data_IF_069181648257
#
_entry.id   IF_069181648257
#
_cell.length_a   1.000
_cell.length_b   1.000
_cell.length_c   1.000
_cell.angle_alpha   90.00
_cell.angle_beta   90.00
_cell.angle_gamma   90.00
#
_symmetry.space_group_name_H-M   'P 1'
#
loop_
_entity.id
_entity.type
_entity.pdbx_description
1 polymer ?
#
# COMPACT_ATOMS: atom_id res chain seq x y z
N UNK A 1 -25.04 -28.80 -0.40
CA UNK A 1 -25.38 -29.84 0.95
C UNK A 1 -25.30 -31.03 0.83
N UNK A 2 -26.46 -31.94 -0.29
CA UNK A 2 -26.54 -33.28 -0.93
C UNK A 2 -25.47 -33.73 -0.80
N UNK A 3 -24.32 -32.90 -1.85
CA UNK A 3 -23.21 -33.87 -2.19
C UNK A 3 -22.18 -34.15 -1.02
N UNK A 4 -21.86 -33.11 -0.75
CA UNK A 4 -21.47 -33.73 0.55
C UNK A 4 -21.81 -33.87 1.97
N UNK A 5 -22.94 -34.54 2.31
CA UNK A 5 -23.57 -35.19 3.14
C UNK A 5 -23.51 -36.39 2.58
N UNK A 6 -23.52 -36.86 1.26
CA UNK A 6 -23.66 -38.17 0.62
C UNK A 6 -22.15 -38.38 0.86
N UNK A 7 -20.96 -37.36 0.48
CA UNK A 7 -19.96 -37.90 0.40
C UNK A 7 -19.34 -38.54 1.49
N UNK A 8 -19.38 -37.43 2.78
CA UNK A 8 -19.78 -37.76 3.98
C UNK A 8 -20.23 -39.06 4.70
N UNK A 9 -21.64 -39.46 3.95
CA UNK A 9 -22.03 -41.02 4.21
C UNK A 9 -21.23 -42.22 4.05
N UNK A 10 -20.55 -41.80 2.44
CA UNK A 10 -20.05 -42.71 1.83
C UNK A 10 -18.57 -43.15 2.81
N UNK A 11 -17.74 -42.06 3.04
CA UNK A 11 -16.81 -42.29 3.93
C UNK A 11 -16.74 -42.70 5.20
N UNK A 12 -17.79 -42.62 6.08
CA UNK A 12 -18.02 -42.65 7.13
C UNK A 12 -18.69 -44.76 6.81
N UNK A 13 -19.67 -44.90 6.29
CA UNK A 13 -20.17 -45.92 6.68
C UNK A 13 -19.53 -46.81 5.27
N UNK A 14 -19.38 -46.37 4.38
CA UNK A 14 -18.63 -47.18 3.48
C UNK A 14 -16.90 -47.85 3.18
N UNK A 15 -16.52 -46.95 4.40
CA UNK A 15 -15.03 -46.72 4.81
C UNK A 15 -14.16 -48.26 4.58
N UNK A 16 -15.23 -49.68 5.31
CA UNK A 16 -14.57 -50.85 5.21
C UNK A 16 -13.64 -51.06 3.37
N UNK A 17 -15.10 -51.23 2.55
CA UNK A 17 -15.03 -51.29 1.12
C UNK A 17 -14.32 -50.12 0.71
N UNK A 18 -13.83 -49.03 0.52
CA UNK A 18 -13.21 -48.16 0.30
C UNK A 18 -11.95 -48.47 0.02
N UNK A 19 -11.13 -48.97 1.21
CA UNK A 19 -10.03 -49.47 1.51
C UNK A 19 -9.18 -50.37 0.87
N UNK A 20 -10.08 -51.24 0.36
CA UNK A 20 -10.07 -52.28 -0.84
C UNK A 20 -9.72 -52.05 -1.68
N UNK A 21 -10.11 -50.72 -2.23
CA UNK A 21 -9.72 -50.22 -3.63
C UNK A 21 -8.61 -50.30 -4.02
N UNK A 22 -7.65 -51.56 -5.26
CA UNK A 22 -6.73 -51.54 -5.56
C UNK A 22 -5.88 -49.95 -6.24
N UNK A 23 -4.89 -49.79 -5.44
CA UNK A 23 -4.29 -48.70 -5.68
C UNK A 23 -3.68 -48.46 -7.30
N UNK A 24 -3.67 -49.73 -7.92
CA UNK A 24 -4.01 -49.25 -9.47
C UNK A 24 -5.05 -48.65 -10.29
N UNK A 25 -6.05 -48.90 -8.95
CA UNK A 25 -7.28 -48.21 -10.15
C UNK A 25 -7.54 -46.63 -10.18
N UNK A 26 -6.66 -46.09 -8.62
CA UNK A 26 -6.83 -45.06 -8.41
C UNK A 26 -5.75 -44.03 -9.35
N UNK A 27 -4.41 -44.90 -9.77
CA UNK A 27 -3.22 -44.44 -10.21
C UNK A 27 -4.05 -44.33 -11.91
N UNK A 28 -4.86 -44.97 -12.37
CA UNK A 28 -5.70 -44.85 -13.34
C UNK A 28 -6.72 -44.03 -13.94
N UNK A 29 -7.53 -43.58 -12.82
CA UNK A 29 -8.04 -42.71 -12.74
C UNK A 29 -7.37 -40.68 -12.50
N UNK A 30 -6.08 -41.21 -12.20
CA UNK A 30 -5.12 -40.04 -11.67
C UNK A 30 -4.57 -39.84 -13.38
N UNK A 31 -3.97 -40.51 -14.00
CA UNK A 31 -3.53 -40.43 -15.34
C UNK A 31 -4.64 -40.12 -16.43
N UNK A 32 -5.65 -40.49 -16.14
CA UNK A 32 -7.09 -39.77 -17.11
C UNK A 32 -7.56 -38.56 -17.23
N UNK A 33 -7.27 -37.89 -15.63
CA UNK A 33 -7.60 -36.54 -15.25
C UNK A 33 -6.53 -35.61 -16.03
N UNK A 34 -5.46 -36.22 -15.35
CA UNK A 34 -4.18 -35.43 -15.83
C UNK A 34 -3.99 -35.29 -17.18
N UNK A 35 -4.69 -36.12 -18.28
CA UNK A 35 -4.83 -36.54 -19.53
C UNK A 35 -5.59 -35.26 -20.28
N UNK A 36 -6.74 -35.13 -19.62
CA UNK A 36 -7.99 -34.61 -19.91
C UNK A 36 -7.89 -32.96 -19.53
N UNK A 37 -7.02 -32.98 -18.26
CA UNK A 37 -6.82 -31.27 -17.90
C UNK A 37 -5.34 -30.98 -18.99
N UNK A 38 -5.07 -31.45 -19.50
CA UNK A 38 -3.65 -31.04 -20.23
C UNK A 38 -4.23 -30.65 -21.92
N UNK A 39 -4.12 -29.39 -21.55
CA UNK A 39 -4.29 -28.55 -23.02
C UNK A 39 -3.59 -29.33 -24.25
N UNK A 40 -3.44 -30.26 -25.03
CA UNK A 40 -2.91 -30.46 -25.96
C UNK A 40 -2.57 -29.50 -27.71
N UNK A 41 -3.97 -28.71 -27.66
CA UNK A 41 -4.04 -27.45 -28.51
C UNK A 41 -2.97 -26.36 -28.14
N UNK A 42 -2.99 -26.39 -26.74
CA UNK A 42 -1.86 -25.56 -26.83
C UNK A 42 -0.25 -25.53 -27.08
N UNK A 43 0.62 -26.83 -27.12
CA UNK A 43 1.66 -27.10 -27.58
C UNK A 43 1.75 -27.02 -28.79
N UNK A 44 0.57 -27.21 -29.80
CA UNK A 44 0.83 -27.46 -30.94
C UNK A 44 0.76 -25.87 -31.47
N UNK A 45 -0.14 -25.45 -31.25
CA UNK A 45 -0.14 -23.75 -31.21
C UNK A 45 0.40 -22.41 -30.73
N UNK A 46 2.01 -23.35 -30.23
CA UNK A 46 2.78 -22.51 -29.73
C UNK A 46 3.40 -21.53 -30.80
N UNK A 47 3.61 -21.89 -31.35
CA UNK A 47 4.69 -21.19 -32.74
C UNK A 47 3.47 -19.62 -32.95
N UNK A 48 2.09 -19.96 -33.10
CA UNK A 48 1.26 -19.44 -33.53
C UNK A 48 0.56 -17.94 -32.46
N UNK A 49 0.77 -18.45 -31.03
CA UNK A 49 0.97 -17.46 -29.53
C UNK A 49 2.05 -16.61 -30.11
N UNK A 50 1.18 -15.03 -29.25
CA UNK A 50 2.28 -13.92 -29.12
C UNK A 50 3.69 -14.74 -28.43
N UNK A 51 4.77 -14.16 -28.97
CA UNK A 51 6.08 -14.99 -28.26
C UNK A 51 6.20 -14.76 -26.89
N UNK A 52 5.92 -13.63 -26.24
CA UNK A 52 5.84 -13.16 -24.96
C UNK A 52 4.84 -14.24 -23.70
N UNK A 53 3.37 -14.52 -24.47
CA UNK A 53 2.58 -15.57 -23.85
C UNK A 53 3.40 -17.16 -24.15
N UNK A 54 3.61 -17.64 -25.11
CA UNK A 54 4.34 -18.98 -25.44
C UNK A 54 5.55 -18.80 -24.34
N UNK A 55 6.03 -17.98 -23.80
CA UNK A 55 7.57 -17.98 -23.28
C UNK A 55 6.51 -17.85 -21.41
N UNK A 56 6.03 -17.42 -21.23
CA UNK A 56 5.52 -17.23 -19.68
C UNK A 56 4.61 -18.76 -19.66
N UNK A 57 4.27 -19.34 -20.52
CA UNK A 57 3.63 -20.82 -20.36
C UNK A 57 4.80 -21.67 -20.31
N UNK A 58 5.72 -21.99 -20.76
CA UNK A 58 7.23 -22.62 -21.23
C UNK A 58 7.82 -22.32 -19.55
N UNK A 59 7.93 -21.49 -18.81
CA UNK A 59 8.83 -20.63 -18.04
C UNK A 59 7.94 -21.54 -16.62
N UNK A 60 6.50 -21.47 -16.76
CA UNK A 60 5.75 -21.61 -15.69
C UNK A 60 6.12 -23.25 -15.60
N UNK A 61 5.58 -24.11 -16.74
CA UNK A 61 5.78 -25.41 -16.84
C UNK A 61 6.67 -26.13 -16.34
N UNK A 62 8.08 -25.35 -16.87
CA UNK A 62 9.02 -25.72 -16.38
C UNK A 62 9.75 -25.66 -14.83
N UNK A 63 9.36 -24.47 -13.97
CA UNK A 63 9.38 -24.25 -12.77
C UNK A 63 8.33 -24.69 -12.03
N UNK A 64 6.86 -25.32 -12.49
CA UNK A 64 6.68 -26.03 -11.93
C UNK A 64 6.98 -27.73 -12.02
N UNK A 65 7.72 -28.57 -12.89
CA UNK A 65 7.98 -29.64 -12.64
C UNK A 65 9.28 -29.72 -12.23
N UNK A 66 10.41 -28.68 -12.50
CA UNK A 66 11.92 -29.21 -11.92
C UNK A 66 11.84 -28.98 -10.67
N UNK A 67 10.49 -27.71 -9.90
CA UNK A 67 10.77 -27.44 -8.63
C UNK A 67 9.46 -28.61 -7.89
N UNK A 68 9.08 -29.62 -8.65
CA UNK A 68 7.43 -29.78 -7.90
C UNK A 68 6.49 -28.68 -7.10
N UNK A 69 6.40 -27.81 -7.44
CA UNK A 69 5.46 -26.96 -6.88
C UNK A 69 4.86 -25.85 -7.64
N UNK A 70 3.71 -26.51 -7.24
CA UNK A 70 2.72 -25.34 -8.44
C UNK A 70 2.89 -23.94 -8.18
N UNK A 71 2.99 -23.39 -6.89
CA UNK A 71 3.30 -22.35 -6.17
C UNK A 71 4.09 -21.48 -6.69
N UNK A 72 5.23 -21.77 -6.84
CA UNK A 72 6.86 -21.27 -7.69
C UNK A 72 6.26 -21.20 -9.06
N UNK A 73 5.63 -21.74 -9.75
CA UNK A 73 5.24 -21.72 -10.98
C UNK A 73 4.62 -20.77 -11.36
N UNK A 74 3.00 -20.45 -10.71
CA UNK A 74 2.59 -19.35 -10.13
C UNK A 74 2.82 -18.34 -10.51
N UNK A 75 3.72 -18.22 -9.64
CA UNK A 75 4.47 -16.69 -8.56
C UNK A 75 5.38 -16.47 -10.05
N UNK A 76 5.82 -17.18 -10.90
CA UNK A 76 6.83 -17.03 -11.88
C UNK A 76 5.99 -16.15 -13.16
N UNK A 77 5.16 -17.38 -13.33
CA UNK A 77 3.64 -16.91 -14.08
C UNK A 77 2.99 -15.48 -14.00
N UNK A 78 2.90 -15.25 -13.15
CA UNK A 78 2.21 -13.75 -12.93
C UNK A 78 3.17 -12.71 -12.68
N UNK A 79 4.44 -13.05 -12.29
CA UNK A 79 5.49 -12.27 -12.72
C UNK A 79 5.94 -11.37 -14.17
N UNK A 80 5.97 -12.66 -14.73
CA UNK A 80 6.45 -12.55 -16.48
C UNK A 80 5.40 -12.12 -16.84
N UNK A 81 3.70 -12.31 -16.62
CA UNK A 81 3.04 -11.58 -17.08
C UNK A 81 2.77 -10.50 -16.97
N UNK A 82 3.13 -9.89 -15.90
CA UNK A 82 2.71 -8.66 -15.49
C UNK A 82 3.77 -7.38 -16.38
N UNK A 83 5.05 -8.38 -16.44
CA UNK A 83 6.48 -7.39 -17.26
C UNK A 83 5.87 -7.31 -18.81
N UNK A 84 5.39 -8.43 -19.02
CA UNK A 84 5.17 -8.56 -20.93
C UNK A 84 3.98 -7.31 -20.76
N UNK A 85 3.24 -7.81 -19.68
CA UNK A 85 1.95 -6.87 -20.17
C UNK A 85 1.83 -5.34 -20.05
N UNK A 86 2.98 -5.00 -19.22
CA UNK A 86 3.59 -3.12 -18.99
C UNK A 86 4.24 -3.32 -20.37
N UNK A 87 4.97 -4.14 -21.12
CA UNK A 87 5.86 -3.65 -22.05
C UNK A 87 4.99 -3.84 -23.42
N UNK A 88 3.62 -4.21 -23.43
CA UNK A 88 3.05 -4.77 -24.68
C UNK A 88 1.75 -2.80 -24.51
N UNK A 89 1.56 -2.67 -23.24
CA UNK A 89 1.28 -1.28 -23.15
C UNK A 89 1.81 -0.02 -23.67
N UNK A 90 2.80 -0.32 -23.36
CA UNK A 90 4.48 1.12 -23.88
C UNK A 90 4.50 1.22 -25.32
N UNK A 91 4.18 0.54 -26.09
CA UNK A 91 4.29 0.26 -27.04
C UNK A 91 3.20 1.18 -28.26
N UNK A 92 2.16 1.19 -27.31
CA UNK A 92 1.33 2.61 -28.17
C UNK A 92 1.12 4.09 -28.28
N UNK A 93 2.79 4.28 -27.94
CA UNK A 93 3.03 5.98 -28.48
C UNK A 93 3.50 6.01 -29.62
N UNK A 94 3.60 6.94 -30.35
CA UNK A 94 4.15 6.57 -31.97
C UNK A 94 4.76 8.75 -31.88
N UNK A 95 5.44 8.87 -32.19
CA UNK A 95 6.33 10.31 -32.54
C UNK A 95 6.58 10.29 -33.81
N UNK A 96 5.53 11.31 -34.44
CA UNK A 96 5.85 11.59 -36.21
C UNK A 96 6.71 12.61 -36.22
N UNK A 97 7.74 12.71 -37.01
CA UNK A 97 8.31 14.29 -37.37
C UNK A 97 8.43 14.43 -38.69
N UNK A 98 7.74 15.65 -38.86
CA UNK A 98 8.00 16.54 -40.01
C UNK A 98 8.53 17.69 -40.19
N UNK A 99 9.80 17.97 -41.11
CA UNK A 99 10.06 19.07 -41.63
C UNK A 99 8.71 20.18 -42.11
N UNK A 100 8.66 21.28 -41.99
CA UNK A 100 7.82 22.48 -42.60
C UNK A 100 9.05 23.36 -42.55
N UNK A 101 8.29 24.65 -43.66
CA UNK A 101 8.90 25.70 -44.02
C UNK A 101 10.57 25.94 -44.50
N UNK A 102 10.78 24.69 -45.08
CA UNK A 102 12.09 24.91 -46.20
C UNK A 102 12.79 24.47 -44.36
N UNK A 103 13.04 23.49 -43.55
CA UNK A 103 13.28 23.14 -42.58
C UNK A 103 13.63 23.55 -41.69
N UNK A 104 13.24 24.89 -41.63
CA UNK A 104 12.87 26.22 -40.28
C UNK A 104 12.19 25.94 -39.09
N UNK A 105 11.09 25.09 -39.73
CA UNK A 105 10.55 24.52 -38.72
C UNK A 105 10.14 22.87 -38.82
N UNK A 106 10.64 22.44 -37.16
CA UNK A 106 10.29 20.75 -37.22
C UNK A 106 8.76 20.54 -36.36
N UNK A 107 7.67 19.83 -36.74
CA UNK A 107 6.62 19.99 -35.87
C UNK A 107 7.05 17.68 -35.46
N UNK A 108 6.66 17.81 -34.68
CA UNK A 108 6.37 16.49 -33.99
C UNK A 108 5.17 16.66 -33.46
N UNK A 109 4.67 15.29 -33.66
CA UNK A 109 3.34 14.47 -33.81
C UNK A 109 2.97 13.17 -32.98
N UNK A 110 2.51 13.58 -31.19
CA UNK A 110 2.68 12.88 -30.55
C UNK A 110 1.52 12.30 -30.85
N UNK A 111 1.23 10.98 -30.75
CA UNK A 111 0.13 10.23 -30.88
C UNK A 111 -0.01 9.06 -29.65
N UNK A 112 -0.92 8.84 -28.94
CA UNK A 112 -1.05 7.10 -27.96
C UNK A 112 -0.80 7.52 -26.44
N UNK A 113 -0.52 6.59 -25.88
CA UNK A 113 -0.01 6.99 -24.39
C UNK A 113 1.21 7.06 -23.76
N UNK A 114 1.60 8.15 -23.33
CA UNK A 114 2.26 8.44 -22.62
C UNK A 114 2.58 8.31 -21.30
N UNK A 115 3.13 7.53 -20.30
CA UNK A 115 3.37 7.31 -18.86
C UNK A 115 4.60 6.85 -18.34
N UNK A 116 5.05 6.44 -17.27
CA UNK A 116 6.43 6.24 -16.81
C UNK A 116 6.96 5.34 -17.51
N UNK A 117 6.72 4.09 -18.01
CA UNK A 117 7.46 3.42 -18.23
C UNK A 117 7.84 3.35 -19.61
N UNK A 118 7.05 4.84 -20.51
CA UNK A 118 7.44 4.89 -22.31
C UNK A 118 8.35 6.52 -21.93
N UNK A 119 8.60 6.83 -21.18
CA UNK A 119 8.67 7.80 -20.61
C UNK A 119 10.50 8.45 -21.44
N UNK A 120 10.99 7.31 -21.18
CA UNK A 120 12.25 7.41 -21.76
C UNK A 120 12.31 7.50 -23.28
N UNK A 121 11.81 6.46 -24.05
CA UNK A 121 11.45 6.24 -25.21
C UNK A 121 10.94 7.93 -25.86
N UNK A 122 9.83 8.25 -25.48
CA UNK A 122 9.50 9.67 -25.42
C UNK A 122 10.45 10.65 -25.76
N UNK A 123 11.55 10.73 -24.57
CA UNK A 123 12.34 11.90 -25.09
C UNK A 123 13.49 11.31 -25.90
N UNK A 124 13.75 9.88 -25.93
CA UNK A 124 14.37 9.67 -27.04
C UNK A 124 14.30 9.61 -28.80
N UNK A 125 12.70 10.09 -28.75
CA UNK A 125 12.18 10.12 -29.98
C UNK A 125 12.25 11.60 -30.69
N UNK A 126 12.68 12.12 -30.03
CA UNK A 126 13.38 13.94 -30.10
C UNK A 126 14.66 13.87 -31.06
N UNK A 127 15.29 14.49 -31.71
CA UNK A 127 16.35 14.66 -31.81
C UNK A 127 16.54 16.36 -31.93
N UNK A 128 17.77 16.18 -30.96
CA UNK A 128 17.66 17.47 -30.25
C UNK A 128 19.09 18.03 -30.94
N UNK A 129 19.65 17.22 -32.20
CA UNK A 129 20.94 17.14 -32.37
C UNK A 129 20.69 18.30 -33.80
N UNK A 130 19.37 18.44 -34.33
CA UNK A 130 19.55 19.21 -35.71
C UNK A 130 19.15 20.57 -35.20
N UNK A 131 19.89 21.44 -36.62
CA UNK A 131 19.66 22.99 -36.09
C UNK A 131 18.28 23.01 -36.86
N UNK A 132 17.70 24.00 -35.60
CA UNK A 132 16.07 24.27 -36.19
C UNK A 132 15.60 25.32 -35.95
N UNK A 133 15.23 26.72 -35.71
CA UNK A 133 15.01 27.76 -35.34
C UNK A 133 13.87 27.70 -33.90
N UNK A 134 12.62 26.63 -34.83
CA UNK A 134 11.17 26.84 -34.20
C UNK A 134 10.89 25.08 -34.16
N UNK A 135 10.73 24.44 -33.26
CA UNK A 135 10.29 23.47 -32.75
C UNK A 135 8.85 23.11 -32.35
N UNK A 136 7.77 22.91 -33.20
CA UNK A 136 6.03 22.77 -32.60
C UNK A 136 5.82 21.22 -32.35
N UNK A 137 5.88 21.12 -30.77
CA UNK A 137 4.86 20.02 -30.53
C UNK A 137 3.40 19.92 -29.93
N UNK A 138 2.96 18.74 -31.32
CA UNK A 138 1.60 18.55 -30.99
C UNK A 138 1.53 17.10 -30.48
N UNK A 139 0.74 17.21 -29.32
CA UNK A 139 0.17 16.39 -28.27
C UNK A 139 -1.55 16.04 -28.50
N UNK A 140 -1.53 16.93 -28.95
CA UNK A 140 -3.56 17.04 -28.86
C UNK A 140 -3.98 15.29 -29.38
N UNK A 141 -3.35 14.38 -29.82
CA UNK A 141 -3.99 13.00 -29.70
C UNK A 141 -2.87 12.29 -28.98
N UNK A 142 -2.00 12.61 -28.17
CA UNK A 142 -1.51 11.85 -27.03
C UNK A 142 -2.22 12.09 -25.76
N UNK A 143 -1.87 10.88 -24.47
CA UNK A 143 -2.98 11.05 -23.39
C UNK A 143 -1.53 10.88 -22.25
N UNK A 144 -1.43 11.53 -21.45
CA UNK A 144 -0.41 11.51 -20.27
C UNK A 144 -1.10 10.97 -18.84
N UNK A 145 -0.72 9.46 -18.63
CA UNK A 145 -1.17 9.48 -17.81
C UNK A 145 -0.97 9.65 -15.97
N UNK A 146 0.47 10.03 -15.99
CA UNK A 146 0.99 10.04 -14.58
C UNK A 146 1.44 11.51 -14.67
N UNK A 147 1.89 12.04 -13.57
CA UNK A 147 3.36 13.07 -13.46
C UNK A 147 4.30 12.99 -14.09
N UNK A 148 5.06 11.99 -14.12
CA UNK A 148 6.24 11.65 -14.76
C UNK A 148 6.70 11.57 -16.20
N UNK A 149 4.98 11.41 -17.21
CA UNK A 149 4.75 11.95 -18.63
C UNK A 149 5.18 13.06 -18.95
N UNK A 150 4.20 14.12 -17.69
CA UNK A 150 4.09 15.04 -17.87
C UNK A 150 5.53 16.12 -17.90
N UNK A 151 6.69 15.44 -16.57
CA UNK A 151 7.52 15.58 -16.50
C UNK A 151 8.64 15.14 -17.65
N UNK A 152 8.70 14.13 -18.60
CA UNK A 152 9.25 14.10 -19.65
C UNK A 152 9.13 15.04 -20.93
N UNK A 153 7.39 15.38 -20.94
CA UNK A 153 7.74 16.77 -21.89
C UNK A 153 8.28 18.08 -21.57
N UNK A 154 7.98 18.35 -20.23
CA UNK A 154 8.63 19.05 -19.41
C UNK A 154 10.34 19.36 -20.00
N UNK A 155 10.99 18.22 -19.79
CA UNK A 155 12.00 17.32 -20.24
C UNK A 155 12.89 18.01 -21.61
N UNK A 156 11.91 17.60 -22.81
CA UNK A 156 12.01 17.62 -24.05
C UNK A 156 11.80 19.07 -24.35
N UNK A 157 11.18 19.44 -24.03
CA UNK A 157 10.91 21.04 -24.26
C UNK A 157 12.32 21.93 -23.45
N UNK A 158 12.27 21.69 -22.26
CA UNK A 158 13.93 22.30 -21.97
C UNK A 158 15.12 22.02 -22.49
N UNK A 159 15.62 20.66 -23.05
CA UNK A 159 16.81 20.56 -23.86
C UNK A 159 16.67 21.38 -25.32
N UNK A 160 15.24 21.37 -25.60
CA UNK A 160 15.41 22.50 -27.17
C UNK A 160 15.75 23.52 -26.88
N UNK A 161 15.26 24.13 -25.66
CA UNK A 161 15.39 25.40 -25.52
C UNK A 161 16.60 26.07 -25.13
N UNK A 162 17.53 24.85 -24.55
CA UNK A 162 19.08 25.38 -24.21
C UNK A 162 19.78 25.03 -25.72
N UNK A 163 18.91 24.47 -26.64
CA UNK A 163 19.95 24.45 -28.00
C UNK A 163 19.51 25.78 -28.64
N UNK A 164 19.10 26.93 -27.87
CA UNK A 164 18.40 28.06 -28.32
C UNK A 164 16.84 27.94 -29.60
N UNK A 165 16.28 27.07 -29.56
CA UNK A 165 15.12 26.93 -30.32
C UNK A 165 13.75 27.17 -29.54
N UNK A 166 12.83 28.33 -29.96
CA UNK A 166 11.75 28.56 -29.89
C UNK A 166 10.99 27.27 -29.74
N UNK A 167 9.99 26.89 -28.46
CA UNK A 167 9.43 25.92 -28.53
C UNK A 167 7.58 26.15 -28.47
N UNK A 168 6.60 25.25 -29.24
CA UNK A 168 5.41 25.74 -28.89
C UNK A 168 5.01 24.30 -28.64
N UNK A 169 3.91 23.76 -27.68
CA UNK A 169 3.35 23.09 -27.25
C UNK A 169 1.88 22.81 -27.91
N UNK A 170 1.24 22.59 -28.53
CA UNK A 170 -0.27 21.89 -28.78
C UNK A 170 -1.01 21.55 -28.30
N UNK A 171 -2.01 21.60 -27.98
CA UNK A 171 -3.17 20.42 -27.64
C UNK A 171 -2.92 20.10 -26.12
N UNK A 172 -2.29 20.64 -24.70
CA UNK A 172 -1.71 19.67 -23.78
C UNK A 172 -2.89 19.80 -22.90
N UNK A 173 -3.99 21.07 -22.78
CA UNK A 173 -4.66 20.82 -22.29
C UNK A 173 -5.77 19.54 -22.32
N UNK A 174 -6.00 19.05 -23.76
CA UNK A 174 -6.67 17.91 -23.71
C UNK A 174 -5.70 16.18 -23.87
N UNK A 175 -4.64 16.72 -23.80
CA UNK A 175 -3.77 15.21 -23.26
C UNK A 175 -3.63 15.33 -22.39
N UNK A 176 -3.47 16.79 -20.94
CA UNK A 176 -3.81 15.99 -19.68
C UNK A 176 -4.85 15.87 -18.98
N UNK A 177 -5.81 15.90 -19.94
CA UNK A 177 -7.35 16.17 -19.45
C UNK A 177 -7.74 14.77 -18.90
N UNK A 178 -6.76 13.47 -18.80
CA UNK A 178 -6.81 12.26 -18.36
C UNK A 178 -6.16 12.39 -16.77
N UNK A 179 -5.17 12.93 -16.57
CA UNK A 179 -4.58 13.33 -15.53
C UNK A 179 -5.32 14.70 -14.33
N UNK A 180 -6.25 15.88 -15.26
CA UNK A 180 -7.05 16.79 -14.11
C UNK A 180 -8.67 15.61 -14.27
N UNK A 181 -8.66 14.53 -15.03
CA UNK A 181 -10.33 14.03 -14.69
C UNK A 181 -10.34 12.88 -13.45
N UNK A 182 -8.95 12.82 -12.50
CA UNK A 182 -8.78 11.85 -11.86
C UNK A 182 -8.87 12.95 -10.40
N UNK A 183 -8.10 14.22 -10.94
CA UNK A 183 -8.13 15.26 -9.68
C UNK A 183 -9.20 16.48 -9.69
N UNK A 184 -9.91 17.00 -10.75
CA UNK A 184 -11.01 17.70 -10.91
C UNK A 184 -11.81 17.51 -11.64
N UNK A 185 -12.76 18.06 -10.16
CA UNK A 185 -14.38 18.00 -10.44
C UNK A 185 -14.63 19.16 -11.42
N UNK A 186 -15.61 18.32 -12.62
CA UNK A 186 -16.21 19.23 -13.49
C UNK A 186 -16.23 20.40 -13.79
N UNK A 187 -15.91 21.71 -15.17
CA UNK A 187 -16.39 22.53 -15.01
C UNK A 187 -16.94 22.80 -16.25
N UNK A 188 -18.02 23.76 -16.12
CA UNK A 188 -18.32 24.55 -17.41
C UNK A 188 -18.40 26.01 -17.09
N UNK A 189 -19.09 27.23 -17.61
CA UNK A 189 -18.38 28.49 -17.80
C UNK A 189 -18.20 28.94 -16.77
N UNK A 190 -17.53 29.78 -16.10
CA UNK A 190 -17.16 30.66 -14.91
C UNK A 190 -15.74 30.87 -14.45
N UNK A 191 -14.61 30.92 -15.71
CA UNK A 191 -13.48 30.84 -15.09
C UNK A 191 -12.92 31.99 -14.59
N UNK A 192 -13.30 33.33 -15.18
CA UNK A 192 -12.57 34.43 -14.23
C UNK A 192 -13.34 34.70 -13.11
N UNK A 193 -14.82 34.35 -12.61
CA UNK A 193 -15.43 34.38 -10.75
C UNK A 193 -14.58 33.16 -10.20
N UNK A 194 -14.10 32.13 -10.83
CA UNK A 194 -13.58 30.99 -10.00
C UNK A 194 -12.38 31.60 -10.30
N UNK A 195 -11.47 32.40 -11.01
CA UNK A 195 -10.18 32.89 -10.64
C UNK A 195 -9.93 33.58 -9.27
N UNK A 196 -11.00 34.02 -8.60
CA UNK A 196 -11.40 34.66 -7.97
C UNK A 196 -11.96 34.31 -6.73
N UNK A 197 -12.63 32.85 -6.85
CA UNK A 197 -12.88 32.52 -5.92
C UNK A 197 -11.69 31.21 -5.66
N UNK A 198 -11.12 31.09 -6.18
CA UNK A 198 -9.55 30.28 -6.02
C UNK A 198 -8.85 31.26 -5.56
N UNK A 199 -8.33 32.02 -5.97
CA UNK A 199 -6.96 32.99 -4.55
C UNK A 199 -8.27 33.93 -3.72
N UNK A 200 -9.45 33.63 -3.67
CA UNK A 200 -10.25 33.61 -2.16
C UNK A 200 -9.77 32.31 -1.65
N UNK A 201 -9.99 31.43 -1.85
CA UNK A 201 -9.96 30.20 -0.96
C UNK A 201 -8.28 29.87 -1.26
N UNK A 202 -7.85 30.53 -1.69
CA UNK A 202 -5.99 29.82 -1.79
C UNK A 202 -5.52 31.08 -0.37
N UNK A 203 -6.19 32.08 -0.51
CA UNK A 203 -5.70 33.25 0.56
C UNK A 203 -6.29 32.84 2.10
N UNK A 204 -7.82 32.34 2.17
CA UNK A 204 -8.44 31.81 2.98
C UNK A 204 -7.74 29.93 3.60
N UNK A 205 -7.15 29.72 3.03
CA UNK A 205 -6.35 28.39 3.23
C UNK A 205 -4.99 28.83 4.38
N UNK A 206 -4.26 30.04 3.68
CA UNK A 206 -3.02 30.73 3.90
C UNK A 206 -3.46 31.17 5.16
N UNK A 207 -4.37 32.00 5.79
CA UNK A 207 -4.86 32.32 6.52
C UNK A 207 -5.33 31.40 7.79
N UNK A 208 -6.08 30.11 7.23
CA UNK A 208 -6.56 28.97 8.26
C UNK A 208 -4.95 28.32 8.62
N UNK A 209 -4.17 28.45 7.48
CA UNK A 209 -2.70 27.46 7.99
C UNK A 209 -2.10 28.21 9.11
N UNK A 210 -1.91 29.44 8.98
CA UNK A 210 -1.79 30.66 9.92
C UNK A 210 -2.44 30.38 11.18
N UNK A 211 -3.67 30.45 11.36
CA UNK A 211 -4.07 30.09 12.23
C UNK A 211 -3.77 28.72 13.27
N UNK A 212 -3.75 27.99 12.76
CA UNK A 212 -3.57 26.57 12.71
C UNK A 212 -2.47 26.60 13.62
N UNK A 213 -0.96 27.43 12.67
CA UNK A 213 0.27 27.22 13.41
C UNK A 213 -0.30 28.12 14.66
N UNK A 214 -0.64 29.29 14.61
CA UNK A 214 -0.53 30.00 16.00
C UNK A 214 -1.00 28.99 17.60
N UNK A 215 -2.32 28.85 16.80
CA UNK A 215 -2.71 27.85 17.82
C UNK A 215 -2.42 26.65 18.61
N UNK A 216 -1.52 26.05 17.08
CA UNK A 216 -0.43 24.88 17.26
C UNK A 216 0.60 24.95 18.35
N UNK A 217 1.18 26.06 18.29
CA UNK A 217 1.84 26.87 18.80
C UNK A 217 1.69 27.37 20.63
N UNK A 218 0.55 28.12 20.54
CA UNK A 218 -0.06 28.27 22.21
C UNK A 218 -0.37 26.98 22.53
N UNK A 219 -1.50 25.81 22.25
CA UNK A 219 -1.18 24.48 22.99
C UNK A 219 0.06 24.18 23.33
N UNK A 220 0.87 24.04 22.51
CA UNK A 220 2.51 24.00 22.57
C UNK A 220 2.96 23.76 23.92
N UNK A 221 2.78 25.46 24.30
CA UNK A 221 3.38 26.66 25.52
C UNK A 221 2.55 26.02 26.56
N UNK A 222 1.48 25.85 26.57
CA UNK A 222 0.25 25.05 27.38
C UNK A 222 0.56 24.27 28.13
N UNK A 223 0.98 23.07 27.10
CA UNK A 223 1.73 21.95 27.42
C UNK A 223 2.81 21.86 28.43
N UNK A 224 4.23 22.85 28.03
CA UNK A 224 5.53 23.23 28.17
C UNK A 224 5.01 23.30 30.10
N UNK A 225 4.51 24.03 30.08
CA UNK A 225 3.92 24.71 31.36
C UNK A 225 3.10 23.79 32.22
N UNK A 226 2.29 22.93 31.78
CA UNK A 226 1.91 21.73 32.52
C UNK A 226 3.01 21.23 32.83
N UNK A 227 3.74 20.65 31.78
CA UNK A 227 4.52 19.53 32.33
C UNK A 227 5.82 20.26 33.20
N UNK A 228 6.26 21.40 33.67
CA UNK A 228 6.74 21.83 33.83
C UNK A 228 6.59 22.03 35.55
N UNK A 229 4.92 22.34 35.80
CA UNK A 229 4.77 22.64 37.01
C UNK A 229 4.25 21.08 38.00
N UNK A 230 4.29 20.04 36.57
CA UNK A 230 4.25 18.93 37.51
C UNK A 230 5.70 17.99 37.74
N UNK A 231 6.76 18.98 37.24
CA UNK A 231 8.47 18.50 37.97
C UNK A 231 8.98 18.00 36.81
N UNK A 232 8.63 18.42 35.33
CA UNK A 232 8.82 17.66 34.39
C UNK A 232 10.04 18.51 33.99
N UNK A 233 11.72 18.17 34.24
CA UNK A 233 12.42 18.72 34.04
C UNK A 233 13.42 18.47 32.66
N UNK A 234 13.42 18.11 31.94
CA UNK A 234 13.93 17.53 30.37
C UNK A 234 12.51 17.52 29.51
N UNK A 235 12.18 18.69 28.80
CA UNK A 235 11.25 18.83 27.60
C UNK A 235 11.90 19.12 26.05
N UNK A 236 11.13 18.65 25.38
CA UNK A 236 11.69 18.81 24.13
C UNK A 236 10.18 18.75 23.35
N UNK A 237 9.92 20.29 22.70
CA UNK A 237 8.52 20.66 22.41
C UNK A 237 8.98 20.90 20.82
N UNK A 238 8.59 19.95 19.91
CA UNK A 238 8.33 20.42 18.31
C UNK A 238 7.30 20.97 17.65
N UNK A 239 6.99 21.83 16.84
CA UNK A 239 5.80 21.94 16.31
C UNK A 239 6.20 21.48 14.62
N UNK A 240 5.54 20.59 13.84
CA UNK A 240 5.79 19.82 12.76
C UNK A 240 4.75 20.62 11.63
N UNK A 241 5.16 20.73 10.32
CA UNK A 241 4.21 20.74 9.22
C UNK A 241 4.01 18.98 9.09
N UNK A 242 3.10 18.60 7.95
CA UNK A 242 2.78 17.99 7.43
C UNK A 242 1.77 17.03 8.20
N UNK A 243 1.47 15.89 7.46
CA UNK A 243 0.66 14.61 8.48
C UNK A 243 1.19 14.49 9.41
N UNK A 244 0.89 13.26 10.83
CA UNK A 244 1.02 12.32 11.57
C UNK A 244 1.62 11.51 11.22
N UNK A 245 1.63 10.78 10.06
CA UNK A 245 1.89 9.32 10.19
C UNK A 245 3.24 9.48 9.39
N UNK A 246 3.28 10.69 8.78
CA UNK A 246 4.85 11.52 7.98
C UNK A 246 5.89 11.71 9.22
N UNK A 247 5.37 12.32 9.98
CA UNK A 247 6.23 12.90 11.11
C UNK A 247 6.39 11.99 11.62
N UNK A 248 5.78 10.93 12.59
CA UNK A 248 6.15 9.99 13.71
C UNK A 248 6.96 9.11 12.48
N UNK A 249 7.28 8.58 10.99
CA UNK A 249 8.01 7.93 10.65
C UNK A 249 9.38 8.50 11.14
N UNK A 250 9.53 9.55 10.38
CA UNK A 250 10.42 10.42 10.07
C UNK A 250 11.21 10.63 11.69
N UNK A 251 10.80 10.68 12.87
CA UNK A 251 11.07 10.35 14.24
C UNK A 251 11.15 8.99 14.63
N UNK A 252 10.99 8.31 14.18
CA UNK A 252 10.92 7.03 14.59
C UNK A 252 12.22 6.59 15.70
N UNK A 253 13.00 6.96 15.00
CA UNK A 253 14.79 6.63 15.63
C UNK A 253 14.98 6.69 16.85
N UNK A 254 14.37 7.94 17.27
CA UNK A 254 14.37 8.89 18.53
C UNK A 254 12.84 8.53 19.65
N UNK A 255 11.90 7.90 18.94
CA UNK A 255 10.68 7.50 20.02
C UNK A 255 10.53 6.07 20.21
N UNK A 256 10.74 6.19 21.77
CA UNK A 256 10.80 4.72 22.71
C UNK A 256 9.53 4.55 23.08
N UNK A 257 7.73 5.79 22.54
CA UNK A 257 6.87 5.26 22.98
C UNK A 257 6.07 6.56 22.30
N UNK A 258 4.91 6.45 21.15
CA UNK A 258 4.14 7.35 21.06
C UNK A 258 2.33 7.54 21.56
N UNK A 259 2.45 9.07 22.69
CA UNK A 259 1.11 9.20 23.03
C UNK A 259 0.47 9.89 22.04
N UNK A 260 -0.91 9.07 21.70
CA UNK A 260 -2.04 9.74 21.35
C UNK A 260 -3.15 10.20 21.88
N UNK A 261 -3.73 11.44 21.63
CA UNK A 261 -5.13 11.41 22.41
C UNK A 261 -5.88 11.44 21.26
N UNK A 262 -7.37 11.12 21.76
CA UNK A 262 -8.07 10.82 21.11
C UNK A 262 -8.59 11.74 19.84
N UNK A 263 -8.95 12.24 18.65
CA UNK A 263 -9.32 12.94 17.76
C UNK A 263 -10.96 13.12 18.03
N UNK A 264 -11.01 14.26 18.34
CA UNK A 264 -12.37 15.29 18.49
C UNK A 264 -13.09 15.56 17.06
N UNK A 265 -13.90 14.89 16.61
CA UNK A 265 -15.07 15.37 15.58
C UNK A 265 -16.10 14.69 15.87
N UNK A 266 -16.42 13.60 16.17
CA UNK A 266 -17.63 12.85 16.44
C UNK A 266 -17.68 12.25 18.45
N UNK A 267 -18.75 13.29 19.00
CA UNK A 267 -19.28 12.94 20.56
C UNK A 267 -20.47 11.32 20.24
N UNK A 268 -20.38 11.20 18.82
CA UNK A 268 -21.74 9.71 18.44
C UNK A 268 -20.92 8.34 18.29
N UNK A 269 -20.03 8.41 18.20
CA UNK A 269 -19.20 7.29 17.98
C UNK A 269 -18.89 5.96 18.74
N UNK A 270 -19.19 4.87 19.63
CA UNK A 270 -18.90 4.08 20.08
C UNK A 270 -17.39 3.96 20.59
N UNK A 271 -17.15 3.60 21.82
CA UNK A 271 -15.75 4.20 22.27
C UNK A 271 -14.63 3.16 21.63
N UNK A 272 -15.33 1.94 20.79
CA UNK A 272 -14.24 0.89 20.23
C UNK A 272 -13.87 1.03 18.86
N UNK A 273 -14.32 2.44 18.62
CA UNK A 273 -13.72 3.01 16.50
C UNK A 273 -11.80 3.07 17.21
N UNK A 274 -11.16 2.93 16.43
CA UNK A 274 -9.78 3.50 16.25
C UNK A 274 -10.43 4.02 15.55
N UNK A 275 -9.90 5.67 14.63
CA UNK A 275 -9.98 6.74 13.31
C UNK A 275 -9.11 6.19 12.38
N UNK A 276 -9.42 6.51 11.43
CA UNK A 276 -8.41 5.99 10.47
C UNK A 276 -6.94 6.51 10.66
N UNK A 277 -6.71 7.34 11.03
CA UNK A 277 -5.70 8.39 11.54
C UNK A 277 -4.98 6.95 12.77
N UNK A 278 -5.56 7.07 13.56
CA UNK A 278 -4.80 5.96 14.24
C UNK A 278 -4.20 4.71 14.05
N UNK A 279 -5.20 4.13 12.95
CA UNK A 279 -5.12 3.07 12.37
C UNK A 279 -3.70 2.90 11.58
N UNK A 280 -3.97 4.11 10.92
CA UNK A 280 -2.46 4.56 9.70
C UNK A 280 -1.27 4.58 11.10
N UNK A 281 -1.31 5.36 12.00
CA UNK A 281 -0.37 5.10 12.91
C UNK A 281 0.54 3.90 13.16
N UNK A 282 -0.62 3.07 13.87
CA UNK A 282 -0.27 1.96 13.81
C UNK A 282 0.52 0.93 13.36
N UNK A 283 -0.19 0.98 11.58
CA UNK A 283 -0.01 0.14 10.75
C UNK A 283 1.81 0.79 9.85
N UNK A 284 2.29 1.81 9.90
CA UNK A 284 2.84 2.75 9.65
C UNK A 284 4.12 2.71 10.48
N UNK A 285 4.44 2.99 12.01
CA UNK A 285 5.10 3.15 13.07
C UNK A 285 5.43 2.05 13.91
N UNK A 286 6.71 1.68 13.92
CA UNK A 286 7.01 0.42 14.85
C UNK A 286 7.32 0.33 16.30
N UNK A 287 7.41 2.07 16.65
CA UNK A 287 7.50 1.94 18.04
C UNK A 287 5.98 1.93 18.88
N UNK A 288 5.91 1.27 19.55
CA UNK A 288 4.68 1.56 20.52
C UNK A 288 3.67 2.37 20.66
N UNK A 289 2.54 2.29 20.33
CA UNK A 289 1.50 3.62 20.71
C UNK A 289 1.08 3.27 21.09
N UNK A 290 0.59 3.85 22.55
CA UNK A 290 -0.39 4.20 23.25
C UNK A 290 -1.88 5.43 23.43
N UNK A 291 -3.02 5.22 23.33
CA UNK A 291 -4.11 5.37 23.18
C UNK A 291 -4.22 6.21 24.62
N UNK A 292 -4.23 7.37 24.60
CA UNK A 292 -5.05 7.94 25.77
C UNK A 292 -6.08 8.62 25.70
N UNK A 293 -7.07 8.12 27.27
CA UNK A 293 -7.76 8.59 27.34
C UNK A 293 -8.72 10.07 27.58
N UNK A 294 -9.43 10.86 27.28
CA UNK A 294 -9.99 11.74 27.95
C UNK A 294 -9.46 12.22 29.21
N UNK A 295 -9.45 11.39 30.26
CA UNK A 295 -9.19 12.05 31.62
C UNK A 295 -8.34 10.57 32.19
N UNK A 296 -7.65 11.81 32.60
CA UNK A 296 -6.00 11.07 33.15
C UNK A 296 -6.49 10.32 34.49
N UNK A 297 -6.22 9.28 34.96
CA UNK A 297 -5.79 8.97 36.01
C UNK A 297 -4.38 8.13 36.09
N UNK A 298 -4.01 7.98 36.87
CA UNK A 298 -2.64 7.15 37.17
C UNK A 298 -2.82 5.75 37.35
N UNK A 299 -2.08 5.59 36.01
CA UNK A 299 -2.25 3.95 35.67
C UNK A 299 -1.56 3.01 37.16
N UNK A 300 -2.29 2.02 37.08
CA UNK A 300 -1.63 1.21 38.34
C UNK A 300 -1.52 -0.33 37.96
N UNK A 301 -2.31 -0.72 36.90
CA UNK A 301 -2.45 -2.13 36.25
C UNK A 301 -2.52 -1.84 34.92
N UNK A 302 -1.89 -3.05 33.89
CA UNK A 302 -1.82 -3.15 32.60
C UNK A 302 -2.55 -4.68 32.21
N UNK A 303 -3.42 -4.72 31.33
CA UNK A 303 -4.15 -6.28 30.74
C UNK A 303 -3.46 -6.12 29.34
N UNK A 304 -3.10 -7.25 29.06
CA UNK A 304 -2.59 -7.80 27.37
C UNK A 304 -3.88 -8.52 26.77
N UNK A 305 -4.39 -8.31 26.12
CA UNK A 305 -5.28 -9.21 25.23
C UNK A 305 -3.94 -10.16 24.22
N UNK A 306 -4.06 -11.44 24.86
CA UNK A 306 -2.87 -12.31 23.88
C UNK A 306 -3.67 -13.56 22.92
N UNK A 307 -3.88 -13.30 21.87
CA UNK A 307 -4.44 -14.55 20.76
C UNK A 307 -3.72 -15.65 20.18
N UNK A 308 -2.13 -15.70 21.05
CA UNK A 308 -1.41 -16.66 20.42
C UNK A 308 -0.71 -16.51 19.25
N UNK A 309 -1.06 -15.27 18.68
CA UNK A 309 -0.37 -15.43 17.41
C UNK A 309 1.13 -14.71 17.73
N UNK A 310 1.43 -15.08 15.93
CA UNK A 310 3.05 -14.60 16.07
C UNK A 310 3.50 -12.90 16.52
N UNK A 311 2.28 -12.22 16.34
CA UNK A 311 2.67 -10.89 16.92
C UNK A 311 1.92 -10.90 17.66
N UNK A 312 1.31 -11.25 18.60
CA UNK A 312 1.19 -11.49 19.60
C UNK A 312 1.72 -12.30 20.62
N UNK A 313 2.79 -13.13 20.09
CA UNK A 313 4.15 -13.43 20.66
C UNK A 313 5.55 -12.56 20.94
N UNK A 314 5.88 -11.80 20.26
CA UNK A 314 6.40 -10.76 19.70
C UNK A 314 6.29 -9.16 20.62
N UNK A 315 4.59 -8.89 20.89
CA UNK A 315 4.38 -8.05 21.78
C UNK A 315 4.41 -8.59 23.61
N UNK A 316 4.47 -9.77 23.44
CA UNK A 316 5.04 -10.30 25.13
C UNK A 316 6.64 -10.01 25.51
N UNK A 317 7.10 -10.30 24.26
CA UNK A 317 8.12 -10.08 24.02
C UNK A 317 9.13 -8.95 24.62
N UNK A 318 8.64 -8.05 23.81
CA UNK A 318 8.60 -6.54 23.60
C UNK A 318 8.36 -6.07 25.41
N UNK A 319 7.30 -6.49 25.62
CA UNK A 319 6.71 -6.01 27.21
C UNK A 319 7.64 -6.71 28.53
N UNK A 320 8.20 -7.92 28.26
CA UNK A 320 8.95 -8.34 28.98
C UNK A 320 10.27 -7.85 29.25
N UNK A 321 10.88 -6.91 28.34
CA UNK A 321 11.77 -5.77 28.44
C UNK A 321 11.58 -4.77 28.61
N UNK A 322 10.29 -4.11 28.65
CA UNK A 322 9.95 -2.77 28.84
C UNK A 322 10.27 -1.99 30.18
N UNK A 323 10.95 -0.70 30.67
CA UNK A 323 11.08 -0.61 31.81
C UNK A 323 10.06 -0.12 31.84
N UNK A 324 8.79 0.41 31.22
CA UNK A 324 7.75 1.76 31.13
C UNK A 324 6.68 0.79 32.25
N UNK A 325 6.61 -0.36 32.17
CA UNK A 325 5.35 -1.08 32.94
C UNK A 325 5.50 -1.51 34.31
N UNK A 326 6.92 -1.72 34.69
CA UNK A 326 7.61 -2.57 35.41
C UNK A 326 6.78 -2.51 36.85
N UNK A 327 5.86 -1.35 37.61
CA UNK A 327 5.40 -0.96 38.64
C UNK A 327 4.32 -1.14 38.97
N UNK A 328 3.24 -1.70 37.13
CA UNK A 328 2.20 -1.98 37.49
C UNK A 328 1.64 -3.58 37.55
N UNK A 329 0.51 -3.16 38.27
CA UNK A 329 0.41 -4.66 38.22
C UNK A 329 -0.26 -5.36 37.23
N UNK A 330 0.13 -6.61 36.08
CA UNK A 330 0.08 -7.27 34.77
C UNK A 330 -0.92 -8.49 34.89
N UNK A 331 -1.77 -8.14 33.93
CA UNK A 331 -2.51 -9.47 33.46
C UNK A 331 -2.82 -9.77 32.06
N UNK A 332 -2.67 -10.86 31.76
CA UNK A 332 -2.97 -11.39 30.81
C UNK A 332 -4.34 -12.07 30.16
N UNK A 333 -4.81 -11.49 29.55
CA UNK A 333 -6.53 -12.04 29.27
C UNK A 333 -6.31 -12.98 27.74
N UNK A 334 -6.93 -14.10 27.67
CA UNK A 334 -6.87 -14.55 26.62
C UNK A 334 -8.61 -15.19 26.05
N UNK A 335 -9.05 -15.15 24.92
CA UNK A 335 -10.58 -15.52 24.22
C UNK A 335 -9.90 -16.74 23.88
N UNK A 336 -10.51 -17.74 24.19
CA UNK A 336 -10.16 -19.23 23.89
C UNK A 336 -11.24 -20.19 25.04
N UNK A 337 -11.68 -21.33 23.62
CA UNK A 337 -12.62 -22.24 24.35
C UNK A 337 -11.45 -23.36 25.10
N UNK A 338 -9.94 -22.53 25.91
CA UNK A 338 -9.95 -23.50 27.40
C UNK A 338 -9.50 -24.75 26.96
N UNK A 339 -8.93 -24.59 25.16
CA UNK A 339 -7.99 -26.20 24.84
C UNK A 339 -6.59 -25.98 25.66
N UNK A 340 -6.10 -27.30 26.06
CA UNK A 340 -4.84 -27.64 26.34
C UNK A 340 -4.14 -26.86 25.26
N UNK A 341 -3.96 -26.54 24.39
CA UNK A 341 -3.19 -25.65 23.23
C UNK A 341 -2.97 -24.42 23.89
N UNK A 342 -4.18 -23.47 24.17
CA UNK A 342 -4.56 -22.47 24.37
C UNK A 342 -3.94 -22.15 26.20
N UNK A 343 -4.01 -23.27 26.90
CA UNK A 343 -3.32 -22.89 28.26
C UNK A 343 -1.94 -23.33 28.12
N UNK A 344 -1.49 -23.84 27.07
CA UNK A 344 0.39 -23.95 26.74
C UNK A 344 0.55 -22.88 26.53
N UNK A 345 -0.12 -22.13 25.45
CA UNK A 345 0.05 -20.71 25.03
C UNK A 345 0.22 -19.49 26.37
N UNK A 346 -0.73 -19.51 26.74
CA UNK A 346 -1.08 -18.43 28.16
C UNK A 346 0.16 -18.86 29.27
N UNK A 347 0.76 -19.92 29.65
CA UNK A 347 1.64 -20.27 30.54
C UNK A 347 2.86 -20.05 29.85
N UNK A 348 2.85 -20.23 28.04
CA UNK A 348 4.65 -19.35 27.65
C UNK A 348 4.11 -18.14 28.12
N UNK A 349 3.13 -17.33 27.78
CA UNK A 349 2.80 -15.77 28.20
C UNK A 349 3.16 -15.28 29.29
N UNK A 350 3.14 -15.80 30.27
CA UNK A 350 3.25 -15.93 31.55
C UNK A 350 4.70 -16.38 31.71
N UNK A 351 5.50 -16.91 31.25
CA UNK A 351 6.58 -17.31 32.30
C UNK A 351 7.68 -16.02 31.31
N UNK A 352 7.11 -15.83 29.94
CA UNK A 352 8.35 -14.68 29.99
C UNK A 352 8.34 -13.17 29.99
N UNK A 353 6.49 -12.74 30.55
CA UNK A 353 6.94 -11.61 31.26
C UNK A 353 7.20 -11.83 32.74
N UNK A 354 6.80 -12.95 33.53
CA UNK A 354 7.93 -13.32 35.01
C UNK A 354 9.25 -13.41 34.80
N UNK A 355 9.93 -13.74 33.98
CA UNK A 355 11.41 -13.69 33.56
C UNK A 355 12.04 -12.04 33.04
N UNK A 356 10.86 -11.80 33.01
CA UNK A 356 10.81 -9.66 32.26
C UNK A 356 10.46 -9.00 34.11
N UNK A 357 10.15 -9.91 34.93
CA UNK A 357 10.23 -9.14 36.21
C UNK A 357 8.89 -9.01 36.45
N UNK A 358 7.47 -9.47 35.59
CA UNK A 358 6.23 -9.14 35.90
C UNK A 358 5.51 -10.30 36.50
N UNK A 359 4.56 -10.13 37.67
CA UNK A 359 3.77 -11.13 37.91
C UNK A 359 2.00 -11.35 37.77
N UNK A 360 2.14 -11.49 36.18
CA UNK A 360 0.88 -11.26 35.90
C UNK A 360 -0.29 -12.22 36.00
N UNK A 361 -1.44 -12.04 36.32
CA UNK A 361 -2.84 -13.03 36.31
C UNK A 361 -3.32 -13.50 35.26
N UNK A 362 -3.49 -14.74 35.30
CA UNK A 362 -3.31 -15.17 33.76
C UNK A 362 -4.97 -15.68 33.80
N UNK A 363 -5.97 -14.74 33.04
CA UNK A 363 -7.21 -15.03 32.93
C UNK A 363 -7.41 -15.33 31.80
N UNK A 364 -8.01 -16.41 31.18
CA UNK A 364 -8.89 -17.52 29.95
C UNK A 364 -10.27 -17.06 30.21
N UNK A 365 -10.38 -16.13 29.05
CA UNK A 365 -12.06 -16.20 29.04
C UNK A 365 -13.03 -17.05 27.73
N UNK A 366 -14.25 -17.52 27.88
CA UNK A 366 -14.82 -18.34 26.95
C UNK A 366 -15.23 -17.18 25.50
N UNK A 367 -14.95 -17.35 24.52
CA UNK A 367 -15.13 -16.29 23.65
C UNK A 367 -14.20 -16.63 21.81
N UNK A 368 -15.09 -16.26 20.68
CA UNK A 368 -14.09 -15.89 19.62
C UNK A 368 -13.16 -14.57 20.07
N UNK A 369 -12.04 -14.39 19.62
CA UNK A 369 -11.06 -12.95 19.57
C UNK A 369 -11.38 -12.45 18.87
N UNK A 370 -12.69 -12.26 17.89
CA UNK A 370 -13.18 -11.26 16.90
C UNK A 370 -14.51 -10.74 17.27
N UNK A 371 -15.63 -11.63 18.27
CA UNK A 371 -16.45 -10.92 18.91
C UNK A 371 -16.82 -10.56 20.22
#
# INVERSE_FOLDING_TARGET
MAAGVFLLFMVLVLGPWVKQIPMAALVAVMIMVAIGTFNWGSVRNLTKHPKSSSFVMLATVVVVVSTHDLAKGVFVGVLLSGIFFANKVGRFMAVESAAHDEGRLRRYKVTGQVFFASSEAFIASFDFKEVIERVRIDVSRAHFWDITAISALDSVVLKFRREGVAVEVLGLNQASATLVDKFAIHDKPGAAERESLMEELSTLDERRSKIAMELGRDFLEHAKQRAALAGITQLDARQRHGTLVTTLVEMESELRLAVLGPHLHDKTLPRHHLDHTVENVVRSVRAPVLLADREYAEPRRFAVAFDGSSTGRKMIQTLATTPLLRELSSSIVMASEGTPQANAQADWARTILSQGGFSPEVSIVDGNAEE
#
